data_IF_436821323572
#
_entry.id   IF_436821323572
#
_cell.length_a   1.000
_cell.length_b   1.000
_cell.length_c   1.000
_cell.angle_alpha   90.00
_cell.angle_beta   90.00
_cell.angle_gamma   90.00
#
_symmetry.space_group_name_H-M   'P 1'
#
loop_
_entity.id
_entity.type
_entity.pdbx_description
1 polymer ?
#
# COMPACT_ATOMS: atom_id res chain seq x y z
N UNK A 1 2.70 2.86 -7.18
CA UNK A 1 3.96 2.83 -7.67
C UNK A 1 4.60 1.96 -6.46
N UNK A 2 4.38 3.00 -5.23
CA UNK A 2 5.08 2.24 -4.26
C UNK A 2 4.78 0.91 -3.82
N UNK A 3 3.21 0.46 -4.01
CA UNK A 3 2.68 -0.76 -3.16
C UNK A 3 3.48 -1.76 -4.15
N UNK A 4 3.69 -1.59 -5.32
CA UNK A 4 4.65 -2.87 -6.25
C UNK A 4 6.04 -3.34 -6.06
N UNK A 5 6.89 -1.84 -5.91
CA UNK A 5 8.08 -1.55 -5.49
C UNK A 5 8.97 -2.91 -4.59
N UNK A 6 8.27 -3.20 -3.60
CA UNK A 6 9.05 -4.76 -3.04
C UNK A 6 9.37 -5.43 -3.95
N UNK A 7 8.54 -5.72 -4.97
CA UNK A 7 8.66 -6.70 -5.73
C UNK A 7 9.63 -6.33 -6.83
N UNK A 8 9.86 -5.30 -7.19
CA UNK A 8 11.18 -4.80 -8.65
C UNK A 8 12.49 -6.00 -8.27
N UNK A 9 13.54 -5.68 -9.37
CA UNK A 9 14.35 -6.12 -8.75
C UNK A 9 15.72 -5.57 -8.71
N UNK A 10 15.48 -3.99 -8.27
CA UNK A 10 16.22 -3.14 -7.82
C UNK A 10 15.47 -1.88 -7.23
N UNK A 11 16.27 -0.69 -6.11
CA UNK A 11 15.60 -0.06 -5.34
C UNK A 11 14.92 0.64 -6.48
N UNK A 12 13.45 1.32 -5.71
CA UNK A 12 12.67 2.24 -6.36
C UNK A 12 13.07 3.80 -5.45
N UNK A 13 13.36 4.52 -6.37
CA UNK A 13 13.56 5.63 -5.92
C UNK A 13 12.37 6.80 -6.06
N UNK A 14 11.28 7.27 -5.81
CA UNK A 14 10.08 8.20 -5.70
C UNK A 14 10.32 9.66 -4.99
N UNK A 15 10.59 10.85 -5.79
CA UNK A 15 11.39 12.03 -5.73
C UNK A 15 10.36 13.16 -6.55
N UNK A 16 10.45 14.64 -5.60
CA UNK A 16 9.44 15.33 -6.53
C UNK A 16 7.95 15.23 -6.13
N UNK A 17 7.75 14.42 -4.67
CA UNK A 17 6.20 14.37 -4.49
C UNK A 17 5.96 14.75 -3.08
N UNK A 18 6.40 15.82 -2.52
CA UNK A 18 6.11 16.56 -1.15
C UNK A 18 5.11 16.61 -0.97
N UNK A 19 3.72 16.85 -2.02
CA UNK A 19 2.50 17.92 -2.42
C UNK A 19 2.02 16.38 -2.21
N UNK A 20 1.73 14.98 -1.87
CA UNK A 20 0.90 13.78 -1.16
C UNK A 20 1.22 14.23 -0.09
N UNK A 21 2.01 14.48 0.49
CA UNK A 21 1.72 14.84 1.87
C UNK A 21 0.38 15.50 3.04
N UNK A 22 0.02 15.86 1.73
CA UNK A 22 -0.93 16.99 2.25
C UNK A 22 -2.69 16.54 1.58
N UNK A 23 -2.63 15.24 1.04
CA UNK A 23 -3.61 14.77 0.98
C UNK A 23 -4.77 14.28 1.59
N UNK A 24 -5.40 12.94 1.67
CA UNK A 24 -6.42 12.82 3.15
C UNK A 24 -4.78 11.90 4.04
N UNK A 25 -4.44 11.83 3.62
CA UNK A 25 -3.37 11.70 4.77
C UNK A 25 -1.96 11.83 4.46
N UNK A 26 -0.81 12.17 5.17
CA UNK A 26 0.68 12.18 5.06
C UNK A 26 0.89 11.02 4.04
N UNK A 27 0.99 10.62 2.85
CA UNK A 27 0.96 9.02 2.05
C UNK A 27 2.66 8.96 1.83
N UNK A 28 3.51 10.23 2.04
CA UNK A 28 4.39 9.60 2.17
C UNK A 28 5.25 8.93 3.46
N UNK A 29 4.70 9.20 4.17
CA UNK A 29 4.79 8.80 6.12
C UNK A 29 4.14 7.48 5.93
N UNK A 30 2.87 7.56 5.21
CA UNK A 30 1.70 6.53 5.84
C UNK A 30 2.41 5.34 4.81
N UNK A 31 2.64 5.45 3.63
CA UNK A 31 3.83 4.28 2.69
C UNK A 31 5.03 3.75 3.06
N UNK A 32 5.64 4.69 3.85
CA UNK A 32 7.00 4.11 4.34
C UNK A 32 6.77 3.31 5.76
N UNK A 33 5.44 3.95 6.88
CA UNK A 33 5.60 3.27 7.90
C UNK A 33 4.70 1.50 7.69
N UNK A 34 3.87 1.45 6.54
CA UNK A 34 2.88 0.33 6.26
C UNK A 34 4.54 -0.84 5.71
N UNK A 35 4.91 -0.08 5.10
CA UNK A 35 5.71 -0.94 3.98
C UNK A 35 7.03 -1.54 4.92
N UNK A 36 7.36 -0.29 6.06
CA UNK A 36 8.25 -0.88 7.08
C UNK A 36 8.06 -2.21 8.41
N UNK A 37 6.39 -1.70 8.34
CA UNK A 37 6.24 -2.74 9.56
C UNK A 37 5.77 -4.38 8.45
N UNK A 38 5.65 -4.07 7.28
CA UNK A 38 5.60 -5.54 6.54
C UNK A 38 7.54 -6.24 6.17
N UNK A 39 7.75 -5.79 7.08
CA UNK A 39 9.51 -5.96 6.63
C UNK A 39 9.98 -6.00 5.73
N UNK A 40 9.53 -4.80 4.80
CA UNK A 40 10.17 -3.76 3.51
C UNK A 40 11.07 -2.53 4.63
N UNK A 41 12.67 -2.77 3.56
CA UNK A 41 13.42 -1.54 3.91
C UNK A 41 12.93 -0.28 3.14
N UNK A 42 12.60 0.63 3.47
CA UNK A 42 12.29 1.95 3.19
C UNK A 42 12.83 3.05 3.88
N UNK A 43 13.26 4.19 3.13
CA UNK A 43 14.41 5.65 3.55
C UNK A 43 13.12 6.77 3.30
N UNK A 44 12.70 7.07 4.66
CA UNK A 44 11.59 8.76 3.63
C UNK A 44 12.37 9.77 3.74
N UNK A 45 12.30 10.76 2.69
CA UNK A 45 12.89 11.75 2.72
C UNK A 45 11.48 12.76 2.83
N UNK A 46 11.91 14.50 2.83
CA UNK A 46 10.46 15.47 2.69
C UNK A 46 10.21 15.29 1.63
N UNK A 47 10.91 15.30 0.34
CA UNK A 47 9.78 15.23 -0.55
C UNK A 47 9.74 13.93 -1.83
N UNK A 48 10.14 12.73 -0.78
CA UNK A 48 10.50 11.53 -1.36
C UNK A 48 10.47 10.66 -1.01
N UNK A 49 10.66 9.02 -1.16
CA UNK A 49 10.97 7.71 -0.79
C UNK A 49 12.02 7.33 -1.51
N UNK A 50 12.87 5.89 -1.03
CA UNK A 50 13.16 5.16 -1.43
C UNK A 50 13.06 3.89 -0.59
N UNK A 51 12.60 2.60 -1.65
CA UNK A 51 12.05 1.65 -1.14
C UNK A 51 12.70 0.21 -1.74
N UNK A 52 13.31 -0.76 -1.01
CA UNK A 52 14.29 -1.85 -1.13
C UNK A 52 13.34 -3.41 -1.86
N UNK A 53 13.56 -3.43 -2.37
CA UNK A 53 12.67 -5.03 -3.22
C UNK A 53 13.39 -5.84 -1.68
N UNK A 54 12.42 -6.69 -1.50
CA UNK A 54 12.50 -7.89 0.02
C UNK A 54 10.96 -8.40 0.05
N UNK A 55 11.23 -9.70 0.97
CA UNK A 55 10.41 -10.42 1.28
C UNK A 55 9.46 -9.95 2.32
N UNK A 56 8.08 -9.78 1.86
CA UNK A 56 7.22 -9.22 2.34
C UNK A 56 6.25 -10.03 3.68
N UNK A 57 6.21 -9.85 4.72
CA UNK A 57 5.81 -10.35 5.95
C UNK A 57 4.21 -9.79 5.75
N UNK A 58 3.52 -11.15 6.16
CA UNK A 58 2.44 -10.98 6.46
C UNK A 58 2.06 -9.92 7.51
N UNK A 59 0.43 -9.13 7.74
CA UNK A 59 0.47 -7.99 8.53
C UNK A 59 -0.55 -7.41 8.31
N UNK A 60 -1.09 -6.42 8.85
CA UNK A 60 -1.76 -5.50 9.02
C UNK A 60 -1.75 -4.22 8.68
N UNK A 61 -2.17 -3.45 7.94
CA UNK A 61 -2.05 -2.32 7.57
C UNK A 61 -2.95 -1.00 7.86
N UNK A 62 -2.54 -0.11 7.89
CA UNK A 62 -3.43 0.96 8.84
C UNK A 62 -3.60 2.11 7.64
N UNK A 63 -5.03 2.20 6.73
CA UNK A 63 -5.24 3.24 6.22
C UNK A 63 -5.02 4.56 6.14
N UNK A 64 -5.43 4.97 7.36
CA UNK A 64 -5.11 6.69 7.70
C UNK A 64 -6.69 7.27 7.26
N UNK A 65 -7.60 6.49 6.64
CA UNK A 65 -9.02 6.98 6.31
C UNK A 65 -8.83 7.33 4.72
N UNK A 66 -7.39 7.15 4.21
CA UNK A 66 -6.69 7.59 2.55
C UNK A 66 -7.50 6.53 1.90
N UNK A 67 -8.19 6.46 1.07
CA UNK A 67 -9.19 5.60 -0.06
C UNK A 67 -7.80 4.92 -1.04
N UNK A 68 -6.78 5.34 -1.10
CA UNK A 68 -5.48 5.08 -2.02
C UNK A 68 -4.60 4.20 -1.11
N UNK A 69 -4.49 4.83 -0.22
CA UNK A 69 -3.62 3.44 0.82
C UNK A 69 -4.45 1.86 0.92
N UNK A 70 -5.44 2.01 0.83
CA UNK A 70 -6.49 0.87 0.96
C UNK A 70 -6.07 0.02 -0.64
N UNK A 71 -6.84 1.16 -1.56
CA UNK A 71 -6.50 0.19 -2.73
C UNK A 71 -4.94 0.41 -3.29
N UNK A 72 -4.36 0.71 -2.83
CA UNK A 72 -2.42 0.36 -2.96
C UNK A 72 -1.90 -0.83 -2.42
N UNK A 73 -2.50 -1.05 -0.99
CA UNK A 73 -2.18 -2.22 -0.50
C UNK A 73 -2.60 -3.23 -0.67
N UNK A 74 -3.79 -3.25 -0.90
CA UNK A 74 -4.74 -4.39 -1.19
C UNK A 74 -4.08 -5.02 -2.27
N UNK A 75 -3.35 -4.34 -2.90
CA UNK A 75 -2.53 -5.20 -4.39
C UNK A 75 -1.61 -5.80 -3.96
N UNK A 76 -0.77 -5.47 -3.36
CA UNK A 76 0.02 -6.59 -2.17
C UNK A 76 -0.48 -7.71 -1.71
N UNK A 77 -1.80 -7.40 -0.94
CA UNK A 77 -2.26 -8.78 -0.52
C UNK A 77 -3.13 -9.66 -1.55
N UNK A 78 -3.10 -9.36 -2.43
CA UNK A 78 -3.06 -10.38 -3.53
C UNK A 78 -2.13 -11.25 -4.15
N UNK A 79 -0.80 -11.19 -3.42
CA UNK A 79 0.53 -11.54 -3.58
C UNK A 79 0.92 -12.72 -2.83
N UNK A 80 0.60 -11.99 -1.64
CA UNK A 80 0.94 -11.94 -0.42
C UNK A 80 -0.12 -12.90 0.28
N UNK A 81 0.26 -13.43 1.40
CA UNK A 81 -0.53 -14.26 2.19
C UNK A 81 -0.70 -13.34 3.49
N UNK A 82 -1.78 -12.80 4.02
CA UNK A 82 -1.83 -12.54 5.70
C UNK A 82 -2.03 -11.07 5.82
N UNK A 83 -1.96 -10.44 4.66
CA UNK A 83 -2.31 -9.12 4.40
C UNK A 83 -3.46 -8.58 4.69
N UNK A 84 -3.96 -7.88 5.81
CA UNK A 84 -5.39 -7.27 6.69
C UNK A 84 -4.92 -5.94 6.16
N UNK A 85 -6.11 -5.33 5.47
CA UNK A 85 -6.22 -3.68 4.98
C UNK A 85 -7.55 -3.39 6.54
N UNK A 86 -6.78 -2.40 7.07
CA UNK A 86 -7.62 -1.78 7.83
C UNK A 86 -8.63 -0.63 7.38
N UNK A 87 -9.68 -0.89 7.86
CA UNK A 87 -11.00 0.38 7.48
C UNK A 87 -10.68 0.09 5.54
N UNK A 88 -10.88 -1.13 5.00
CA UNK A 88 -11.11 -0.98 3.84
C UNK A 88 -12.10 -0.32 2.98
N UNK A 89 -13.31 -0.39 3.94
CA UNK A 89 -14.25 0.48 2.92
C UNK A 89 -14.45 2.27 2.70
N UNK A 90 -13.02 2.57 3.51
CA UNK A 90 -12.85 3.87 2.93
C UNK A 90 -12.86 4.09 1.59
N UNK A 91 -12.46 3.42 0.60
CA UNK A 91 -12.28 3.37 -0.66
C UNK A 91 -13.90 3.53 -1.54
N UNK A 92 -14.80 3.84 -0.74
CA UNK A 92 -16.14 4.02 -1.29
C UNK A 92 -15.97 5.34 -1.38
N UNK A 93 -15.54 5.96 -1.19
CA UNK A 93 -15.55 7.80 -1.63
C UNK A 93 -15.16 7.80 -3.09
N UNK A 94 -14.25 7.24 -3.44
CA UNK A 94 -13.46 7.43 -4.78
C UNK A 94 -14.64 6.07 -6.00
N UNK A 95 -14.80 4.90 -5.00
CA UNK A 95 -14.59 3.38 -5.53
C UNK A 95 -15.41 2.63 -4.76
N UNK A 96 -16.91 2.53 -5.06
CA UNK A 96 -17.84 2.35 -4.03
C UNK A 96 -17.77 0.39 -3.88
N UNK A 97 -17.47 0.09 -5.25
CA UNK A 97 -17.63 -1.40 -5.26
C UNK A 97 -15.76 -1.54 -5.63
N UNK A 98 -15.11 -1.28 -4.98
CA UNK A 98 -13.46 -1.61 -5.50
C UNK A 98 -13.29 -3.35 -4.93
N UNK A 99 -13.41 -3.60 -3.98
CA UNK A 99 -13.22 -5.34 -3.19
C UNK A 99 -14.02 -6.18 -3.95
N UNK A 100 -15.33 -5.70 -4.20
CA UNK A 100 -15.99 -6.45 -5.14
C UNK A 100 -15.56 -6.82 -6.38
N UNK A 101 -15.31 -5.97 -7.13
CA UNK A 101 -14.17 -5.61 -8.36
C UNK A 101 -13.02 -6.70 -7.83
N UNK A 102 -12.37 -6.38 -7.48
CA UNK A 102 -11.31 -7.26 -7.01
C UNK A 102 -11.36 -8.80 -6.76
N UNK A 103 -12.17 -8.84 -5.56
CA UNK A 103 -12.89 -10.68 -5.54
C UNK A 103 -13.50 -11.18 -6.88
N UNK A 104 -14.10 -10.19 -7.67
CA UNK A 104 -14.66 -11.48 -8.84
C UNK A 104 -13.67 -10.86 -10.05
N UNK A 105 -12.21 -10.70 -9.77
CA UNK A 105 -11.14 -10.92 -10.81
C UNK A 105 -10.89 -12.31 -11.30
N UNK A 106 -11.31 -13.31 -10.33
CA UNK A 106 -11.10 -14.49 -10.18
C UNK A 106 -9.28 -14.74 -10.24
N UNK A 107 -8.71 -13.74 -9.06
CA UNK A 107 -7.48 -13.40 -8.88
C UNK A 107 -7.33 -14.61 -7.09
N UNK A 108 -6.85 -15.14 -7.44
CA UNK A 108 -6.93 -16.65 -6.34
C UNK A 108 -6.59 -14.87 -4.90
N UNK A 109 -7.46 -14.23 -4.37
CA UNK A 109 -7.66 -13.11 -3.37
C UNK A 109 -7.31 -13.94 -1.84
N UNK A 110 -6.47 -13.52 -1.32
CA UNK A 110 -5.95 -14.18 -0.41
C UNK A 110 -6.13 -12.93 0.87
N UNK A 111 -6.64 -11.96 0.44
CA UNK A 111 -7.27 -10.64 1.64
C UNK A 111 -8.29 -11.15 2.85
N UNK A 112 -7.62 -11.08 4.06
CA UNK A 112 -9.06 -11.30 4.81
C UNK A 112 -9.43 -9.87 4.95
N UNK A 113 -10.67 -9.50 4.95
CA UNK A 113 -11.12 -8.27 5.07
C UNK A 113 -11.43 -7.93 6.79
#
# INVERSE_FOLDING_TARGET
LAAIAPFAEGETVIDGIEHIRRQESDRIRGIVTELTRLGIRCEEREDGMTIYPGEIAPGEVETYDDHRMAMAFSLIGQVVDGIVIKDAGCCKKTFEDYFDVLTNLDLTSKIEE
#
